data_IF_372353375242
#
_entry.id   IF_372353375242
#
_cell.length_a   1.000
_cell.length_b   1.000
_cell.length_c   1.000
_cell.angle_alpha   90.00
_cell.angle_beta   90.00
_cell.angle_gamma   90.00
#
_symmetry.space_group_name_H-M   'P 1'
#
loop_
_entity.id
_entity.type
_entity.pdbx_description
1 polymer ?
#
# COMPACT_ATOMS: atom_id res chain seq x y z
N UNK A 1 -11.89 1.84 -21.18
CA UNK A 1 -11.57 1.69 -22.78
C UNK A 1 -11.08 3.28 -22.66
N UNK A 2 -11.79 4.49 -22.50
CA UNK A 2 -11.50 5.63 -22.94
C UNK A 2 -10.12 6.52 -22.50
N UNK A 3 -9.40 6.21 -21.28
CA UNK A 3 -8.60 6.76 -20.73
C UNK A 3 -7.15 5.72 -21.19
N UNK A 4 -7.85 4.39 -21.83
CA UNK A 4 -6.24 3.82 -22.53
C UNK A 4 -6.44 3.91 -23.37
N UNK A 5 -7.52 4.32 -24.63
CA UNK A 5 -7.32 4.86 -25.37
C UNK A 5 -6.71 6.02 -26.24
N UNK A 6 -6.63 6.91 -25.04
CA UNK A 6 -6.53 8.47 -24.59
C UNK A 6 -4.83 8.20 -23.89
N UNK A 7 -3.99 7.15 -24.04
CA UNK A 7 -2.55 6.75 -23.38
C UNK A 7 -2.50 7.26 -22.19
N UNK A 8 -3.68 7.22 -21.27
CA UNK A 8 -3.43 7.76 -20.05
C UNK A 8 -3.26 6.67 -19.06
N UNK A 9 -1.66 6.86 -18.39
CA UNK A 9 -1.07 5.70 -17.85
C UNK A 9 -1.79 5.20 -16.48
N UNK A 10 -1.96 3.95 -16.20
CA UNK A 10 -2.02 3.98 -14.57
C UNK A 10 -1.34 3.07 -14.12
N UNK A 11 -1.25 4.32 -12.75
CA UNK A 11 -0.48 3.91 -11.58
C UNK A 11 -0.90 3.08 -10.51
N UNK A 12 -0.27 1.99 -10.57
CA UNK A 12 -0.65 0.30 -9.41
C UNK A 12 -0.17 0.81 -8.27
N UNK A 13 -0.21 1.31 -7.13
CA UNK A 13 0.35 0.84 -5.90
C UNK A 13 0.52 0.03 -5.14
N UNK A 14 -0.62 -1.40 -5.20
CA UNK A 14 0.03 -2.36 -5.03
C UNK A 14 0.30 -3.36 -6.09
N UNK A 15 1.59 -3.79 -5.41
CA UNK A 15 1.88 -4.85 -6.75
C UNK A 15 1.28 -6.24 -6.76
N UNK A 16 0.72 -6.94 -6.24
CA UNK A 16 -0.56 -7.98 -6.28
C UNK A 16 -1.22 -7.57 -8.02
N UNK A 17 -1.78 -6.67 -6.91
CA UNK A 17 -2.90 -5.62 -8.40
C UNK A 17 -2.43 -5.58 -9.83
N UNK A 18 -1.38 -4.88 -9.58
CA UNK A 18 -0.44 -4.73 -10.76
C UNK A 18 0.20 -5.72 -11.09
N UNK A 19 0.04 -7.27 -10.88
CA UNK A 19 0.61 -7.76 -11.30
C UNK A 19 -0.76 -8.65 -11.91
N UNK A 20 -2.08 -8.16 -11.87
CA UNK A 20 -3.66 -8.84 -12.55
C UNK A 20 -3.66 -8.01 -14.04
N UNK A 21 -2.74 -6.81 -14.06
CA UNK A 21 -3.32 -5.93 -15.11
C UNK A 21 -2.04 -6.41 -16.08
N UNK A 22 -0.52 -6.67 -15.39
CA UNK A 22 0.70 -7.04 -16.51
C UNK A 22 0.75 -8.80 -16.98
N UNK A 23 0.27 -9.21 -16.55
CA UNK A 23 0.36 -10.71 -16.89
C UNK A 23 -0.22 -11.38 -16.70
N UNK A 24 -2.18 -11.80 -15.89
CA UNK A 24 -3.00 -12.32 -15.71
C UNK A 24 -3.97 -11.83 -16.62
N UNK A 25 -4.46 -10.52 -16.78
CA UNK A 25 -4.92 -10.46 -17.77
C UNK A 25 -5.13 -10.70 -18.91
N UNK A 26 -3.68 -10.47 -19.32
CA UNK A 26 -3.22 -10.75 -20.72
C UNK A 26 -3.26 -12.46 -20.67
N UNK A 27 -3.31 -12.88 -20.13
CA UNK A 27 -3.38 -14.46 -20.05
C UNK A 27 -4.77 -15.13 -20.03
N UNK A 28 -5.75 -14.59 -19.41
CA UNK A 28 -7.33 -15.03 -19.42
C UNK A 28 -7.81 -14.16 -20.59
N UNK A 29 -6.96 -13.23 -21.29
CA UNK A 29 -8.33 -12.61 -22.31
C UNK A 29 -6.66 -11.98 -23.43
N UNK A 30 -6.29 -13.00 -24.22
CA UNK A 30 -5.18 -12.88 -24.82
C UNK A 30 -5.45 -12.30 -26.15
N UNK A 31 -6.80 -12.33 -26.79
CA UNK A 31 -6.79 -11.52 -27.60
C UNK A 31 -7.45 -10.49 -27.93
N UNK A 32 -7.85 -10.17 -26.51
CA UNK A 32 -7.98 -8.29 -26.24
C UNK A 32 -6.96 -7.37 -26.63
N UNK A 33 -7.69 -6.66 -27.84
CA UNK A 33 -6.18 -5.12 -27.98
C UNK A 33 -6.43 -4.40 -26.94
N UNK A 34 -7.82 -4.40 -25.95
CA UNK A 34 -7.75 -3.22 -24.94
C UNK A 34 -6.89 -3.72 -23.58
N UNK A 35 -6.36 -5.48 -23.71
CA UNK A 35 -6.11 -5.72 -22.57
C UNK A 35 -4.77 -5.99 -22.59
N UNK A 36 -4.13 -5.38 -23.69
CA UNK A 36 -2.94 -5.68 -24.28
C UNK A 36 -2.47 -3.77 -24.04
N UNK A 37 -3.08 -3.01 -24.71
CA UNK A 37 -2.91 -1.85 -24.30
C UNK A 37 -2.92 -1.35 -22.52
N UNK A 38 -3.66 -1.96 -21.96
CA UNK A 38 -3.97 -1.56 -20.72
C UNK A 38 -2.87 -2.52 -19.84
N UNK A 39 -2.28 -3.81 -20.43
CA UNK A 39 -0.84 -4.35 -19.77
C UNK A 39 0.13 -2.95 -20.22
N UNK A 40 0.54 -2.61 -21.03
CA UNK A 40 1.71 -1.56 -21.57
C UNK A 40 1.49 0.11 -20.96
N UNK A 41 0.24 0.31 -20.40
CA UNK A 41 0.04 1.73 -19.85
C UNK A 41 -0.08 0.99 -18.25
N UNK A 42 0.01 0.22 -17.79
CA UNK A 42 -0.02 -0.21 -16.73
C UNK A 42 1.52 -0.09 -15.86
N UNK A 43 1.57 0.48 -14.64
CA UNK A 43 2.83 0.78 -13.84
C UNK A 43 2.81 0.65 -12.47
N UNK A 44 3.71 0.79 -11.77
CA UNK A 44 4.17 0.26 -10.17
C UNK A 44 4.57 1.80 -10.54
N UNK A 45 4.57 2.36 -9.03
CA UNK A 45 4.92 4.10 -8.72
C UNK A 45 6.26 4.55 -9.46
N UNK A 46 7.37 3.52 -8.92
CA UNK A 46 8.80 3.30 -9.12
C UNK A 46 8.64 3.08 -10.50
N UNK A 47 8.53 2.66 -11.34
CA UNK A 47 8.14 2.79 -13.21
C UNK A 47 7.87 3.61 -13.34
N UNK A 48 6.44 4.06 -13.15
CA UNK A 48 5.81 5.69 -13.56
C UNK A 48 6.56 6.86 -13.76
N UNK A 49 7.21 6.64 -11.79
CA UNK A 49 8.48 8.17 -11.55
C UNK A 49 9.55 7.99 -12.93
N UNK A 50 10.75 6.91 -13.05
CA UNK A 50 11.47 6.33 -13.89
C UNK A 50 11.64 6.69 -15.03
N UNK A 51 10.30 6.35 -15.63
CA UNK A 51 9.87 6.15 -17.09
C UNK A 51 9.27 7.25 -17.77
N UNK A 52 8.57 7.74 -17.05
CA UNK A 52 7.24 8.61 -17.38
C UNK A 52 7.12 10.13 -16.75
N UNK A 53 8.84 10.50 -16.14
CA UNK A 53 8.15 11.97 -15.27
C UNK A 53 9.59 12.13 -15.61
N UNK A 54 9.89 12.83 -17.08
CA UNK A 54 11.15 13.32 -17.17
C UNK A 54 11.75 14.55 -16.05
N UNK A 55 13.26 13.58 -15.44
CA UNK A 55 14.21 14.72 -14.65
C UNK A 55 13.80 14.57 -13.52
N UNK A 56 12.91 12.88 -12.93
CA UNK A 56 12.61 13.34 -11.53
C UNK A 56 13.03 13.34 -10.65
N UNK A 57 13.26 14.05 -9.75
CA UNK A 57 14.24 14.27 -8.32
C UNK A 57 13.20 13.64 -7.16
N UNK A 58 13.17 12.43 -6.32
CA UNK A 58 12.47 12.30 -5.37
C UNK A 58 13.01 12.97 -3.89
N UNK A 59 12.00 12.81 -2.89
CA UNK A 59 12.80 13.89 -1.68
C UNK A 59 13.71 13.01 -1.00
N UNK A 60 15.03 14.05 -0.52
CA UNK A 60 16.20 13.30 -0.08
C UNK A 60 15.42 12.20 1.15
N UNK A 61 16.54 11.59 1.67
CA UNK A 61 15.90 10.53 3.11
C UNK A 61 17.26 9.71 3.15
N UNK A 62 18.30 10.55 4.06
CA UNK A 62 19.39 9.35 4.74
C UNK A 62 19.45 8.32 5.55
N UNK A 63 18.78 7.15 5.21
CA UNK A 63 18.46 6.59 6.43
C UNK A 63 18.83 5.22 6.21
N UNK A 64 19.04 3.90 6.87
CA UNK A 64 18.94 2.52 6.43
C UNK A 64 18.00 2.23 6.51
N UNK A 65 17.44 1.71 5.82
CA UNK A 65 16.11 0.81 5.02
C UNK A 65 16.67 -0.79 4.75
N UNK A 66 15.57 -1.72 5.65
CA UNK A 66 15.32 -2.62 4.87
C UNK A 66 14.43 -3.02 4.30
N UNK A 67 14.08 -3.77 2.97
CA UNK A 67 13.10 -3.46 1.84
C UNK A 67 12.65 -4.93 1.97
N UNK A 68 11.37 -5.68 1.83
CA UNK A 68 11.16 -6.67 1.83
C UNK A 68 9.89 -6.74 0.44
N UNK A 69 10.88 -7.49 -1.13
CA UNK A 69 10.18 -6.93 -2.00
C UNK A 69 8.39 -8.28 -2.48
N UNK A 70 7.60 -7.43 -2.62
CA UNK A 70 6.77 -8.04 -2.81
C UNK A 70 7.21 -9.28 -3.98
N UNK A 71 6.36 -11.37 -3.75
CA UNK A 71 7.19 -12.13 -4.58
C UNK A 71 6.32 -11.53 -6.20
N UNK A 72 5.23 -10.92 -6.68
CA UNK A 72 4.51 -10.91 -7.48
C UNK A 72 5.51 -9.51 -8.25
N UNK A 73 6.07 -8.44 -7.36
CA UNK A 73 6.66 -7.72 -7.87
C UNK A 73 8.16 -7.61 -8.57
N UNK A 74 8.91 -8.87 -7.66
CA UNK A 74 10.12 -9.57 -8.09
C UNK A 74 9.93 -10.55 -9.54
N UNK A 75 8.80 -11.18 -9.62
CA UNK A 75 8.66 -11.97 -10.39
C UNK A 75 8.45 -11.46 -11.93
N UNK A 76 7.84 -10.44 -12.12
CA UNK A 76 7.00 -9.98 -12.91
C UNK A 76 7.50 -8.73 -13.09
N UNK A 77 7.43 -7.56 -12.31
CA UNK A 77 7.70 -6.28 -12.71
C UNK A 77 9.16 -5.97 -12.98
N UNK A 78 9.07 -6.74 -11.36
CA UNK A 78 11.15 -6.58 -11.94
C UNK A 78 11.31 -5.56 -10.59
N UNK A 79 12.81 -4.98 -10.19
CA UNK A 79 12.81 -4.16 -8.97
C UNK A 79 13.70 -2.90 -9.28
N UNK A 80 14.00 -3.07 -10.14
CA UNK A 80 15.02 -1.74 -10.76
C UNK A 80 14.80 -0.39 -10.51
N UNK A 81 13.68 -0.17 -10.90
CA UNK A 81 13.02 1.41 -10.96
C UNK A 81 13.00 1.49 -9.53
N UNK A 82 12.39 0.60 -8.48
CA UNK A 82 12.47 1.03 -7.12
C UNK A 82 13.61 1.18 -6.52
N UNK A 83 14.84 0.39 -6.96
CA UNK A 83 16.02 0.44 -6.10
C UNK A 83 16.55 2.05 -7.05
N UNK A 84 16.21 2.21 -8.46
CA UNK A 84 16.63 3.67 -8.88
C UNK A 84 16.30 4.81 -8.00
N UNK A 85 14.64 4.80 -7.87
CA UNK A 85 14.43 5.76 -7.10
C UNK A 85 14.57 5.86 -5.49
N UNK A 86 15.00 4.66 -5.06
CA UNK A 86 15.45 4.39 -3.41
C UNK A 86 17.37 4.79 -3.46
N UNK A 87 17.84 4.47 -4.58
CA UNK A 87 19.16 5.19 -4.53
C UNK A 87 18.93 6.65 -4.76
N UNK A 88 18.21 7.67 -5.59
CA UNK A 88 18.08 8.70 -5.69
C UNK A 88 17.49 9.08 -4.66
N UNK A 89 16.89 8.74 -3.67
CA UNK A 89 16.38 9.28 -2.69
C UNK A 89 17.41 9.36 -1.15
N UNK A 90 18.87 8.36 -1.25
CA UNK A 90 19.93 8.71 -0.57
C UNK A 90 19.52 6.99 0.64
N UNK A 91 18.49 6.42 -0.08
CA UNK A 91 18.68 5.43 1.04
C UNK A 91 19.86 4.62 0.86
N UNK A 92 20.26 4.22 2.55
CA UNK A 92 21.44 2.72 2.39
C UNK A 92 20.33 1.43 2.55
N UNK A 93 19.36 1.16 1.65
CA UNK A 93 18.67 -0.11 1.74
C UNK A 93 19.55 -1.40 1.74
N UNK A 94 18.92 -2.33 2.40
CA UNK A 94 19.16 -3.86 1.99
C UNK A 94 17.76 -4.46 1.88
N UNK A 95 18.14 -5.25 0.72
CA UNK A 95 16.54 -6.31 -0.23
C UNK A 95 16.84 -7.23 0.57
N UNK A 96 15.74 -7.81 1.33
CA UNK A 96 15.57 -8.98 2.08
C UNK A 96 15.71 -10.16 0.96
N UNK A 97 16.38 -11.33 1.11
CA UNK A 97 16.19 -12.59 0.35
C UNK A 97 14.75 -13.15 0.80
N UNK A 98 14.16 -12.78 1.02
CA UNK A 98 12.88 -13.61 2.48
C UNK A 98 11.89 -14.55 1.45
N UNK A 99 11.93 -14.14 -0.08
CA UNK A 99 10.99 -14.87 -0.93
C UNK A 99 9.69 -14.18 -0.76
N UNK A 100 8.76 -14.89 -0.04
CA UNK A 100 7.17 -15.05 0.08
C UNK A 100 6.98 -14.54 1.94
N UNK A 101 6.01 -13.81 2.02
CA UNK A 101 5.90 -13.06 3.34
C UNK A 101 5.28 -14.15 3.84
N UNK A 102 4.72 -14.91 3.20
CA UNK A 102 3.66 -15.71 3.98
C UNK A 102 2.21 -15.91 4.07
N UNK A 103 1.66 -15.04 3.68
CA UNK A 103 0.50 -14.41 3.76
C UNK A 103 -0.83 -14.57 2.56
N UNK A 104 0.33 -14.42 1.03
CA UNK A 104 -0.44 -15.21 -0.44
C UNK A 104 -2.26 -14.99 -0.22
N UNK A 105 -2.48 -13.36 -0.38
CA UNK A 105 -3.78 -13.17 -0.35
C UNK A 105 -4.70 -13.08 0.66
N UNK A 106 -5.83 -14.48 1.06
CA UNK A 106 -6.36 -14.92 1.89
C UNK A 106 -5.61 -15.54 2.30
N UNK A 107 -4.97 -16.49 2.13
CA UNK A 107 -4.08 -17.72 2.60
C UNK A 107 -3.63 -17.35 4.38
N UNK A 108 -3.01 -16.70 4.28
CA UNK A 108 -2.64 -16.19 5.90
C UNK A 108 -3.99 -16.00 6.86
N UNK A 109 -4.92 -15.72 6.39
CA UNK A 109 -6.00 -15.31 6.70
C UNK A 109 -6.85 -16.62 7.07
N UNK A 110 -6.89 -17.83 6.43
CA UNK A 110 -7.60 -18.96 7.03
C UNK A 110 -6.89 -19.76 8.03
N UNK A 111 -7.59 -20.25 9.02
CA UNK A 111 -7.67 -20.87 10.40
C UNK A 111 -6.29 -21.68 9.85
N UNK A 112 -6.77 -22.97 9.14
CA UNK A 112 -6.03 -24.33 8.94
C UNK A 112 -4.46 -23.61 7.80
N UNK A 113 -4.22 -22.63 7.80
CA UNK A 113 -3.11 -22.10 6.91
C UNK A 113 -2.43 -21.32 7.82
N UNK A 114 -2.70 -20.77 8.75
CA UNK A 114 -2.75 -19.50 9.48
C UNK A 114 -1.10 -19.68 9.95
N UNK A 115 -0.71 -21.36 10.66
CA UNK A 115 0.45 -21.41 11.22
C UNK A 115 1.53 -21.66 9.77
N UNK A 116 1.22 -22.48 8.96
CA UNK A 116 1.89 -22.52 7.59
C UNK A 116 2.44 -20.73 7.19
N UNK A 117 1.31 -20.11 7.25
CA UNK A 117 1.84 -18.87 6.85
C UNK A 117 3.00 -18.15 7.97
N UNK A 118 2.58 -17.92 8.92
CA UNK A 118 3.69 -18.14 10.01
C UNK A 118 5.22 -18.25 9.88
N UNK A 119 4.90 -19.85 9.34
CA UNK A 119 6.51 -20.48 9.39
C UNK A 119 7.17 -19.65 7.97
N UNK A 120 6.63 -19.94 7.26
CA UNK A 120 7.11 -19.05 5.56
C UNK A 120 7.75 -17.43 6.26
N UNK A 121 6.71 -16.48 7.01
CA UNK A 121 7.24 -15.40 7.40
C UNK A 121 8.67 -15.84 8.21
N UNK A 122 8.63 -16.32 9.65
CA UNK A 122 9.92 -16.93 10.18
C UNK A 122 10.94 -17.48 9.42
N UNK A 123 10.98 -17.50 8.25
CA UNK A 123 12.33 -18.14 7.60
C UNK A 123 13.11 -17.15 7.26
N UNK A 124 12.87 -15.64 6.79
CA UNK A 124 13.48 -14.87 6.79
C UNK A 124 12.73 -13.27 7.06
N UNK A 125 12.36 -13.06 6.49
CA UNK A 125 10.98 -11.63 6.74
C UNK A 125 11.11 -10.99 8.22
N UNK A 126 10.40 -11.61 9.23
CA UNK A 126 9.97 -11.63 10.52
C UNK A 126 10.91 -11.25 11.29
N UNK A 127 11.98 -12.32 11.34
CA UNK A 127 13.23 -12.14 11.91
C UNK A 127 14.05 -10.90 11.72
N UNK A 128 14.24 -10.64 10.18
CA UNK A 128 14.53 -9.97 9.75
C UNK A 128 14.33 -8.21 10.24
N UNK A 129 13.28 -7.95 10.43
CA UNK A 129 12.17 -7.09 10.89
C UNK A 129 12.54 -6.24 12.27
N UNK A 130 12.43 -7.62 12.88
CA UNK A 130 12.71 -7.49 14.52
C UNK A 130 14.10 -7.15 14.87
N UNK A 131 15.26 -7.98 14.11
CA UNK A 131 16.86 -7.66 14.54
C UNK A 131 16.75 -6.15 14.25
N UNK A 132 16.03 -5.29 12.65
CA UNK A 132 16.65 -4.31 12.74
C UNK A 132 16.59 -3.16 13.30
N UNK A 133 17.57 -1.96 13.29
CA UNK A 133 17.70 -1.02 14.40
C UNK A 133 16.59 -0.11 14.47
N UNK A 134 16.43 0.29 15.52
CA UNK A 134 14.69 1.15 15.78
C UNK A 134 14.78 2.25 14.71
N UNK A 135 15.78 2.98 14.01
CA UNK A 135 15.85 4.18 13.35
C UNK A 135 16.13 3.44 12.03
N UNK A 136 15.99 2.14 11.70
CA UNK A 136 16.15 1.66 10.00
C UNK A 136 14.57 1.84 9.68
N UNK A 137 14.42 2.01 8.72
CA UNK A 137 12.98 2.30 7.85
C UNK A 137 12.68 0.67 7.33
N UNK A 138 11.54 0.61 7.70
CA UNK A 138 11.20 -1.03 6.84
C UNK A 138 9.88 -0.81 6.21
N UNK A 139 10.23 -1.29 4.72
CA UNK A 139 10.03 -1.13 3.61
C UNK A 139 9.23 -2.19 3.24
N UNK A 140 7.57 -2.20 2.58
CA UNK A 140 7.13 -2.96 1.41
C UNK A 140 5.87 -2.65 1.23
N UNK A 141 5.52 -2.67 -0.20
CA UNK A 141 5.30 -2.00 -1.21
C UNK A 141 3.63 -3.40 -1.28
N UNK A 142 3.74 -4.29 -1.17
CA UNK A 142 2.99 -5.25 -1.25
C UNK A 142 2.09 -5.09 0.26
N UNK A 143 0.62 -5.00 -0.08
CA UNK A 143 -1.04 -5.24 1.14
C UNK A 143 -0.25 -6.19 2.35
N UNK A 144 -0.03 -7.37 1.73
CA UNK A 144 -0.10 -8.13 2.26
C UNK A 144 1.08 -8.84 3.26
N UNK A 145 2.52 -8.04 2.91
CA UNK A 145 3.97 -7.99 3.35
C UNK A 145 3.60 -6.95 4.49
N UNK A 146 2.88 -6.10 4.43
CA UNK A 146 2.79 -4.84 5.66
C UNK A 146 2.23 -5.70 6.40
N UNK A 147 0.55 -6.48 6.35
CA UNK A 147 -0.12 -6.63 7.32
C UNK A 147 0.66 -8.18 7.85
N UNK A 148 1.55 -8.64 7.51
CA UNK A 148 2.24 -9.86 7.88
C UNK A 148 3.32 -9.27 8.98
N UNK A 149 3.72 -8.25 8.82
CA UNK A 149 4.99 -7.29 8.96
C UNK A 149 4.30 -7.02 10.65
N UNK A 150 3.13 -6.03 10.16
CA UNK A 150 2.13 -5.40 11.75
C UNK A 150 1.51 -6.64 12.49
N UNK A 151 1.30 -7.43 11.58
CA UNK A 151 0.62 -8.51 12.79
C UNK A 151 1.46 -9.55 13.82
N UNK A 152 2.81 -9.67 13.27
CA UNK A 152 3.28 -10.51 13.71
C UNK A 152 4.88 -9.83 14.38
N UNK A 153 4.84 -8.72 14.27
CA UNK A 153 6.03 -7.85 15.25
C UNK A 153 5.51 -6.27 15.75
N UNK A 154 6.55 -5.63 16.49
CA UNK A 154 5.63 -4.26 17.36
C UNK A 154 6.39 -3.16 16.00
N UNK A 155 6.48 -3.66 14.75
CA UNK A 155 7.04 -2.37 13.60
C UNK A 155 5.84 -2.31 12.08
N UNK A 156 5.79 -1.49 12.10
CA UNK A 156 4.91 -1.04 10.27
C UNK A 156 5.51 -1.00 9.78
N UNK A 157 5.36 -1.82 8.22
CA UNK A 157 6.05 -1.46 7.15
C UNK A 157 5.67 -0.15 6.42
N UNK A 158 6.37 0.68 5.57
CA UNK A 158 5.50 1.81 5.07
C UNK A 158 6.04 1.36 3.90
N UNK A 159 4.68 1.78 2.80
CA UNK A 159 5.07 1.83 1.51
C UNK A 159 6.03 2.90 0.47
N UNK A 160 6.71 2.63 -0.35
CA UNK A 160 7.45 3.55 -1.56
C UNK A 160 6.78 5.17 -1.08
N UNK A 161 5.71 5.47 -1.26
CA UNK A 161 5.34 6.36 -1.44
C UNK A 161 5.52 7.25 0.02
N UNK A 162 4.64 6.52 0.97
CA UNK A 162 5.02 6.95 2.29
C UNK A 162 6.26 7.18 3.02
N UNK A 163 7.30 6.40 2.67
CA UNK A 163 8.65 7.23 3.09
C UNK A 163 9.43 7.92 2.03
N UNK A 164 8.65 8.24 1.04
CA UNK A 164 8.72 9.80 0.14
C UNK A 164 7.97 11.02 1.07
N UNK A 165 6.70 10.60 1.57
CA UNK A 165 5.87 11.15 2.34
C UNK A 165 6.93 11.60 3.25
N UNK A 166 7.52 10.51 4.13
CA UNK A 166 8.52 10.75 5.16
C UNK A 166 9.38 12.23 5.21
N UNK A 167 10.16 11.62 3.99
CA UNK A 167 11.22 12.43 3.60
C UNK A 167 10.61 13.88 3.21
N UNK A 168 9.48 14.08 2.93
CA UNK A 168 8.78 15.79 2.36
C UNK A 168 8.74 16.27 3.82
N UNK A 169 8.41 15.10 5.03
CA UNK A 169 8.02 15.74 6.48
C UNK A 169 9.15 16.18 7.58
N UNK A 170 9.68 15.13 7.21
CA UNK A 170 11.39 15.25 8.43
C UNK A 170 12.57 15.62 7.89
N UNK A 171 12.80 15.92 6.52
CA UNK A 171 13.72 16.61 6.00
C UNK A 171 14.99 15.46 5.96
N UNK A 172 16.00 15.55 5.52
CA UNK A 172 17.23 14.68 5.29
C UNK A 172 17.44 14.12 6.46
N UNK A 173 17.09 14.51 7.85
CA UNK A 173 18.17 14.37 9.37
C UNK A 173 17.06 13.71 10.15
N UNK A 174 15.87 13.17 9.83
CA UNK A 174 15.06 12.36 11.10
C UNK A 174 15.63 11.49 11.67
N UNK A 175 15.20 12.07 13.13
CA UNK A 175 16.18 11.56 14.19
C UNK A 175 15.08 10.18 14.84
N UNK A 176 14.01 9.97 14.21
CA UNK A 176 13.28 9.42 14.98
C UNK A 176 13.35 7.46 15.18
N UNK A 177 13.26 7.40 16.67
CA UNK A 177 13.50 5.97 16.62
C UNK A 177 12.96 5.10 16.14
N UNK A 178 11.51 5.43 15.44
CA UNK A 178 10.68 4.59 14.75
C UNK A 178 10.43 5.51 13.77
N UNK A 179 10.95 5.62 12.69
CA UNK A 179 10.74 6.64 11.55
C UNK A 179 8.83 6.75 11.11
N UNK A 180 8.28 5.12 11.30
CA UNK A 180 7.15 4.80 10.70
C UNK A 180 5.98 5.18 11.48
N UNK A 181 6.47 5.55 13.22
CA UNK A 181 4.81 5.67 14.10
C UNK A 181 4.26 7.16 13.74
N UNK A 182 5.21 8.16 13.45
CA UNK A 182 4.41 9.09 13.30
C UNK A 182 3.65 9.13 11.87
N UNK A 183 3.49 8.31 11.14
CA UNK A 183 2.68 8.21 9.81
C UNK A 183 1.45 7.28 10.31
N UNK A 184 1.82 6.44 11.10
CA UNK A 184 1.03 5.29 11.24
C UNK A 184 -0.14 6.36 12.21
N UNK A 185 0.15 7.36 13.12
CA UNK A 185 0.00 7.91 14.16
C UNK A 185 -1.20 8.68 13.46
N UNK A 186 -0.80 9.53 12.41
CA UNK A 186 -1.47 10.72 11.45
C UNK A 186 -2.68 9.76 10.98
N UNK A 187 -2.67 8.72 10.36
CA UNK A 187 -3.04 7.52 9.61
C UNK A 187 -3.88 7.44 10.73
N UNK A 188 -4.01 7.14 11.86
CA UNK A 188 -5.35 6.51 12.74
C UNK A 188 -6.04 7.36 13.36
N UNK A 189 -5.43 8.57 13.44
CA UNK A 189 -5.99 10.11 14.01
C UNK A 189 -6.95 10.36 12.80
N UNK A 190 -6.69 10.11 11.75
CA UNK A 190 -7.51 10.81 10.02
C UNK A 190 -8.73 10.24 10.25
N UNK A 191 -8.59 8.43 10.35
CA UNK A 191 -9.36 7.19 10.77
C UNK A 191 -10.52 7.65 11.74
N UNK A 192 -10.07 8.04 12.67
CA UNK A 192 -10.78 8.11 14.01
C UNK A 192 -12.06 9.30 13.48
N UNK A 193 -11.27 10.64 13.07
CA UNK A 193 -11.71 11.37 12.75
C UNK A 193 -13.41 10.93 11.48
N UNK A 194 -12.74 10.54 10.57
CA UNK A 194 -13.63 9.59 9.39
C UNK A 194 -14.52 9.30 9.81
N UNK A 195 -14.42 8.13 11.03
CA UNK A 195 -15.31 7.27 11.52
C UNK A 195 -16.19 8.45 12.65
N UNK A 196 -15.59 9.10 13.30
CA UNK A 196 -16.85 10.48 13.98
C UNK A 196 -18.22 11.23 13.16
N UNK A 197 -17.15 11.70 12.01
CA UNK A 197 -17.87 12.01 11.48
C UNK A 197 -18.69 11.46 10.56
N UNK A 198 -18.58 10.56 9.98
CA UNK A 198 -19.49 9.38 9.58
C UNK A 198 -21.20 9.01 10.39
N UNK A 199 -20.44 8.52 11.72
CA UNK A 199 -21.38 8.55 13.11
C UNK A 199 -22.12 9.74 13.15
N UNK A 200 -21.25 10.95 12.79
CA UNK A 200 -22.16 12.02 13.47
C UNK A 200 -23.41 12.35 11.97
N UNK A 201 -22.69 11.94 10.75
CA UNK A 201 -23.81 12.09 9.46
C UNK A 201 -24.87 10.78 9.34
N UNK A 202 -24.26 9.73 10.03
CA UNK A 202 -25.56 8.69 10.22
C UNK A 202 -27.08 8.79 11.31
N UNK A 203 -26.45 9.65 12.16
CA UNK A 203 -27.16 9.96 13.42
C UNK A 203 -28.31 11.40 12.75
N UNK A 204 -27.68 12.15 12.53
CA UNK A 204 -28.60 13.40 11.55
C UNK A 204 -29.43 12.47 10.82
N UNK A 205 -28.56 11.58 9.82
CA UNK A 205 -30.04 11.19 8.96
C UNK A 205 -31.21 10.54 9.37
N UNK A 206 -30.75 9.26 10.72
CA UNK A 206 -31.81 8.88 10.79
C UNK A 206 -32.48 9.96 11.77
N UNK A 207 -31.99 11.14 12.53
CA UNK A 207 -33.13 11.87 13.49
C UNK A 207 -33.74 12.44 12.35
N UNK A 208 -33.88 13.22 11.01
CA UNK A 208 -33.98 13.99 10.03
C UNK A 208 -35.31 12.95 9.13
N UNK A 209 -34.92 11.67 9.36
CA UNK A 209 -35.86 10.41 8.70
C UNK A 209 -37.21 10.29 9.82
N UNK A 210 -36.98 9.86 11.37
CA UNK A 210 -37.89 9.86 11.93
C UNK A 210 -38.78 11.17 12.10
N UNK A 211 -37.78 12.22 12.16
CA UNK A 211 -39.06 13.82 12.14
C UNK A 211 -39.69 13.93 11.33
N UNK A 212 -39.17 13.58 9.74
CA UNK A 212 -40.17 13.88 8.96
C UNK A 212 -41.20 12.63 8.98
N UNK A 213 -40.73 10.97 9.13
CA UNK A 213 -41.94 10.49 9.82
C UNK A 213 -43.06 10.76 10.46
N UNK A 214 -42.89 11.05 11.51
CA UNK A 214 -43.57 11.97 12.79
C UNK A 214 -44.16 13.03 12.33
N UNK A 215 -43.71 13.66 11.04
CA UNK A 215 -44.37 14.94 10.63
C UNK A 215 -45.83 14.53 9.41
N UNK A 216 -45.21 13.33 8.59
CA UNK A 216 -46.12 12.77 7.63
C UNK A 216 -47.07 12.22 8.39
N UNK A 217 -47.16 11.46 9.58
CA UNK A 217 -48.13 10.86 10.56
C UNK A 217 -49.12 11.91 11.40
N UNK A 218 -48.44 13.24 11.36
CA UNK A 218 -49.45 13.55 12.30
C UNK A 218 -50.29 14.89 11.18
N UNK A 219 -49.69 14.78 9.75
CA UNK A 219 -50.90 15.51 8.67
C UNK A 219 -52.21 14.52 8.11
N UNK A 220 -52.10 13.13 8.47
CA UNK A 220 -53.23 12.03 8.44
C UNK A 220 -54.23 12.00 9.26
N UNK A 221 -54.21 12.60 10.70
CA UNK A 221 -55.28 12.86 11.42
C UNK A 221 -55.96 13.86 11.69
N UNK A 222 -56.57 14.81 10.75
CA UNK A 222 -57.09 15.78 10.51
C UNK A 222 -58.32 15.60 9.33
N UNK A 223 -58.85 14.14 8.72
CA UNK A 223 -60.29 14.53 7.95
C UNK A 223 -61.31 13.54 8.93
#
# INVERSE_FOLDING_TARGET
AYHIDAGIPMVVLEPSCCAVFRDELNGLMPESKLAQRLMENTFTLSEFLEKKVENYEPPKLQRKAIVQAHCHHKAIMRLYDDEAVMKKMGLDFQMLNAGCCGMAGSFGFEEDKYDISLQIGERALLPAVRQAEPSTVVMADGFSCREQIQQETPRHALHLAEVMQLALHDGESAGAKYPETELVDRRVKAQQVAMKRAGIAAGLFLAGGALMWFGLRRGRGTE
#
